data_IF_754487029194
#
_entry.id   IF_754487029194
#
_cell.length_a   1.000
_cell.length_b   1.000
_cell.length_c   1.000
_cell.angle_alpha   90.00
_cell.angle_beta   90.00
_cell.angle_gamma   90.00
#
_symmetry.space_group_name_H-M   'P 1'
#
loop_
_entity.id
_entity.type
_entity.pdbx_description
1 polymer ?
#
# COMPACT_ATOMS: atom_id res chain seq x y z
N UNK A 1 -57.45 -21.70 -39.48
CA UNK A 1 -57.96 -21.66 -38.15
C UNK A 1 -56.24 -21.32 -37.15
N UNK A 2 -56.58 -20.08 -36.66
CA UNK A 2 -55.35 -19.46 -35.97
C UNK A 2 -55.33 -17.89 -35.51
N UNK A 3 -56.78 -17.68 -34.59
CA UNK A 3 -57.08 -16.46 -33.73
C UNK A 3 -56.60 -16.30 -32.63
N UNK A 4 -56.00 -15.22 -32.46
CA UNK A 4 -56.00 -14.10 -31.26
C UNK A 4 -55.89 -15.16 -29.79
N UNK A 5 -54.18 -14.76 -29.83
CA UNK A 5 -53.42 -15.33 -28.51
C UNK A 5 -52.72 -13.87 -27.77
N UNK A 6 -52.80 -13.04 -28.22
CA UNK A 6 -52.78 -12.11 -27.57
C UNK A 6 -53.32 -10.39 -26.98
N UNK A 7 -54.59 -11.03 -26.86
CA UNK A 7 -55.75 -10.11 -26.09
C UNK A 7 -56.14 -10.37 -25.26
N UNK A 8 -55.37 -11.39 -24.39
CA UNK A 8 -54.87 -11.36 -22.96
C UNK A 8 -54.10 -10.89 -22.31
N UNK A 9 -53.16 -10.59 -22.26
CA UNK A 9 -52.04 -9.64 -21.73
C UNK A 9 -52.29 -8.04 -22.04
N UNK A 10 -52.75 -7.80 -20.46
CA UNK A 10 -52.32 -6.65 -20.40
C UNK A 10 -51.44 -5.28 -20.80
N UNK A 11 -51.59 -4.93 -22.05
CA UNK A 11 -50.86 -3.75 -22.87
C UNK A 11 -50.30 -3.01 -21.54
N UNK A 12 -50.48 -2.72 -20.47
CA UNK A 12 -50.57 -1.39 -19.57
C UNK A 12 -49.02 -2.25 -18.63
N UNK A 13 -49.24 -3.47 -18.60
CA UNK A 13 -48.43 -4.17 -17.40
C UNK A 13 -47.16 -4.49 -18.15
N UNK A 14 -47.66 -5.07 -19.43
CA UNK A 14 -46.37 -5.40 -20.88
C UNK A 14 -45.36 -3.67 -20.72
N UNK A 15 -45.67 -2.79 -20.95
CA UNK A 15 -45.09 -1.10 -21.06
C UNK A 15 -44.65 -0.52 -19.83
N UNK A 16 -44.93 -1.57 -18.22
CA UNK A 16 -44.03 -0.88 -17.32
C UNK A 16 -43.35 -1.92 -17.37
N UNK A 17 -43.18 -3.43 -17.97
CA UNK A 17 -42.69 -4.47 -17.91
C UNK A 17 -41.25 -3.82 -18.72
N UNK A 18 -41.58 -3.26 -20.15
CA UNK A 18 -40.25 -2.51 -21.17
C UNK A 18 -39.77 -1.89 -20.36
N UNK A 19 -40.23 -0.30 -19.53
CA UNK A 19 -40.01 0.41 -18.91
C UNK A 19 -38.88 0.16 -18.19
N UNK A 20 -39.15 -0.74 -16.98
CA UNK A 20 -38.31 -1.15 -16.01
C UNK A 20 -37.23 -1.93 -16.30
N UNK A 21 -37.24 -2.82 -18.12
CA UNK A 21 -36.38 -3.44 -18.43
C UNK A 21 -35.09 -2.44 -18.83
N UNK A 22 -35.71 -0.99 -19.59
CA UNK A 22 -34.90 -0.26 -20.33
C UNK A 22 -34.38 0.55 -18.94
N UNK A 23 -34.71 0.93 -17.77
CA UNK A 23 -33.87 1.33 -16.89
C UNK A 23 -33.05 0.47 -16.08
N UNK A 24 -33.04 -1.05 -16.43
CA UNK A 24 -31.50 -1.27 -15.27
C UNK A 24 -30.57 -1.57 -17.06
N UNK A 25 -30.84 -1.03 -17.95
CA UNK A 25 -29.84 -0.82 -19.25
C UNK A 25 -28.69 0.20 -19.26
N UNK A 26 -29.46 0.97 -18.13
CA UNK A 26 -28.84 2.74 -18.30
C UNK A 26 -27.21 2.19 -18.06
N UNK A 27 -26.16 2.87 -18.60
CA UNK A 27 -24.93 2.40 -18.40
C UNK A 27 -24.14 3.05 -16.96
N UNK A 28 -25.30 3.90 -16.30
CA UNK A 28 -24.82 4.08 -14.64
C UNK A 28 -26.18 4.05 -14.12
N UNK A 29 -26.04 3.58 -12.68
CA UNK A 29 -26.88 3.20 -11.62
C UNK A 29 -25.79 3.80 -10.32
N UNK A 30 -26.14 4.99 -9.89
CA UNK A 30 -25.35 5.87 -8.86
C UNK A 30 -26.02 4.50 -7.91
N UNK A 31 -24.94 4.89 -6.52
CA UNK A 31 -25.58 3.83 -5.32
C UNK A 31 -26.48 4.78 -4.60
N UNK A 32 -27.21 3.74 -3.36
CA UNK A 32 -28.10 4.82 -3.04
C UNK A 32 -27.19 5.70 -1.94
N UNK A 33 -28.08 6.78 -1.46
CA UNK A 33 -26.91 7.44 -0.67
C UNK A 33 -26.53 6.64 0.84
N UNK A 34 -25.87 7.00 1.46
CA UNK A 34 -25.19 6.26 2.43
C UNK A 34 -25.91 6.75 3.71
N UNK A 35 -26.95 5.78 4.47
CA UNK A 35 -27.82 5.35 5.51
C UNK A 35 -26.87 5.90 6.66
N UNK A 36 -27.27 6.27 7.66
CA UNK A 36 -26.76 6.73 9.08
C UNK A 36 -26.84 5.04 9.33
N UNK A 37 -25.75 4.85 10.06
CA UNK A 37 -25.39 3.69 10.90
C UNK A 37 -26.16 3.12 12.13
N UNK A 38 -27.19 2.52 12.09
CA UNK A 38 -28.05 2.21 13.41
C UNK A 38 -26.84 1.26 14.14
N UNK A 39 -25.84 1.47 14.76
CA UNK A 39 -24.92 0.83 15.99
C UNK A 39 -25.87 -0.03 16.50
N UNK A 40 -27.26 -0.01 17.24
CA UNK A 40 -27.96 -0.58 17.95
C UNK A 40 -28.71 -1.98 16.86
N UNK A 41 -28.53 -1.95 16.00
CA UNK A 41 -29.65 -2.87 14.93
C UNK A 41 -28.87 -3.82 14.63
N UNK A 42 -27.00 -3.86 14.49
CA UNK A 42 -26.16 -4.26 14.08
C UNK A 42 -25.70 -4.76 14.68
N UNK A 43 -25.59 -4.35 16.13
CA UNK A 43 -25.14 -5.38 17.40
C UNK A 43 -25.38 -6.43 17.56
N UNK A 44 -26.62 -6.96 16.47
CA UNK A 44 -27.65 -8.27 16.62
C UNK A 44 -27.52 -9.09 15.44
N UNK A 45 -27.03 -8.42 14.56
CA UNK A 45 -26.54 -9.57 13.64
C UNK A 45 -25.49 -9.67 13.69
N UNK A 46 -24.44 -9.47 13.75
CA UNK A 46 -23.04 -9.01 14.11
C UNK A 46 -22.29 -10.61 15.02
N UNK A 47 -23.37 -11.01 16.07
CA UNK A 47 -22.82 -12.22 16.51
C UNK A 47 -22.56 -13.69 15.85
N UNK A 48 -22.51 -13.62 14.85
CA UNK A 48 -22.11 -15.00 14.10
C UNK A 48 -21.01 -14.56 13.23
N UNK A 49 -20.25 -13.76 13.03
CA UNK A 49 -18.85 -13.43 12.44
C UNK A 49 -18.13 -13.33 13.66
N UNK A 50 -17.60 -14.44 13.89
CA UNK A 50 -16.51 -14.24 14.93
C UNK A 50 -15.04 -13.55 14.75
N UNK A 51 -15.72 -12.54 15.33
CA UNK A 51 -13.97 -11.12 15.58
C UNK A 51 -13.42 -11.90 16.76
N UNK A 52 -12.58 -12.86 16.51
CA UNK A 52 -11.75 -13.29 17.31
C UNK A 52 -10.48 -11.70 16.97
N UNK A 53 -9.80 -10.99 17.82
CA UNK A 53 -9.34 -9.77 18.23
C UNK A 53 -7.95 -10.43 17.04
N UNK A 54 -7.55 -10.10 16.09
CA UNK A 54 -6.49 -10.39 15.09
C UNK A 54 -4.90 -9.93 16.04
N UNK A 55 -4.90 -11.12 16.94
CA UNK A 55 -3.43 -10.68 17.99
C UNK A 55 -2.31 -11.75 17.09
N UNK A 56 -1.31 -9.81 16.59
CA UNK A 56 -0.31 -10.21 16.00
C UNK A 56 1.36 -10.33 17.12
N UNK A 57 1.50 -11.32 17.08
CA UNK A 57 2.91 -11.53 18.08
C UNK A 57 4.04 -10.75 17.47
N UNK A 58 5.00 -10.01 17.90
CA UNK A 58 6.74 -9.75 17.30
C UNK A 58 7.31 -9.90 18.18
N UNK A 59 8.75 -10.48 18.30
CA UNK A 59 9.51 -11.02 19.28
C UNK A 59 10.86 -10.13 18.72
N UNK A 60 11.79 -9.38 19.97
CA UNK A 60 12.72 -8.90 19.83
C UNK A 60 13.70 -9.14 21.15
N UNK A 61 14.84 -9.47 20.71
CA UNK A 61 16.20 -9.82 21.56
C UNK A 61 16.40 -8.33 22.08
N UNK A 62 16.62 -7.80 23.80
CA UNK A 62 17.03 -6.64 23.73
C UNK A 62 18.50 -7.09 24.44
N UNK A 63 19.65 -6.64 24.29
CA UNK A 63 20.61 -6.98 25.04
C UNK A 63 21.43 -5.40 25.63
N UNK A 64 21.67 -5.54 26.96
CA UNK A 64 22.31 -4.33 27.67
C UNK A 64 23.91 -5.16 28.59
N UNK A 65 24.81 -4.21 27.84
CA UNK A 65 26.04 -3.78 27.84
C UNK A 65 26.00 -2.81 29.23
N UNK A 66 26.89 -2.99 30.12
CA UNK A 66 27.19 -3.05 31.46
C UNK A 66 28.70 -2.64 31.19
N UNK A 67 29.22 -1.80 31.61
CA UNK A 67 30.98 -1.06 31.57
C UNK A 67 31.20 -0.16 32.95
N UNK A 68 31.97 -0.73 33.75
CA UNK A 68 32.43 0.19 34.67
C UNK A 68 33.98 0.64 34.82
N UNK A 69 34.11 1.92 34.72
CA UNK A 69 35.21 2.59 34.47
C UNK A 69 35.85 2.89 35.77
N UNK A 70 37.42 2.99 35.84
CA UNK A 70 38.40 2.67 36.85
C UNK A 70 37.67 4.00 38.26
N UNK A 71 37.04 4.93 37.81
CA UNK A 71 36.74 6.29 38.62
C UNK A 71 35.18 5.88 39.24
N UNK A 72 35.06 3.74 39.23
CA UNK A 72 33.70 3.79 39.82
C UNK A 72 32.32 4.02 38.66
N UNK A 73 32.48 4.61 38.25
CA UNK A 73 31.19 4.62 37.77
C UNK A 73 30.48 3.88 36.51
N UNK A 74 29.51 3.23 36.03
CA UNK A 74 28.37 2.69 35.33
C UNK A 74 28.15 3.38 34.39
N UNK A 75 28.53 2.73 33.43
CA UNK A 75 27.33 3.36 31.96
C UNK A 75 27.02 1.82 31.39
N UNK A 76 25.71 2.10 30.90
CA UNK A 76 25.06 1.11 30.31
C UNK A 76 24.82 1.59 28.67
N UNK A 77 24.36 0.43 28.13
CA UNK A 77 24.21 0.48 26.60
C UNK A 77 23.98 -0.47 26.11
N UNK A 78 22.59 -0.05 25.63
CA UNK A 78 21.47 -0.99 25.35
C UNK A 78 21.08 -1.11 23.42
N UNK A 79 21.27 -2.69 23.28
CA UNK A 79 21.15 -2.55 21.44
C UNK A 79 19.37 -3.28 21.62
N UNK A 80 18.59 -3.27 20.39
CA UNK A 80 17.91 -3.16 20.94
C UNK A 80 17.86 -4.84 18.95
N UNK A 81 17.16 -6.02 18.91
CA UNK A 81 17.67 -6.31 17.52
C UNK A 81 16.60 -6.40 16.57
N UNK A 82 16.35 -6.38 15.40
CA UNK A 82 14.92 -6.62 14.76
C UNK A 82 13.90 -7.54 15.38
N UNK A 83 12.31 -6.63 15.05
CA UNK A 83 11.76 -7.33 15.56
C UNK A 83 11.02 -8.45 14.20
N UNK A 84 11.27 -9.52 14.82
CA UNK A 84 10.89 -10.64 13.81
C UNK A 84 9.36 -11.71 13.44
N UNK A 85 8.43 -11.42 13.05
CA UNK A 85 7.26 -12.20 13.72
C UNK A 85 7.34 -13.65 14.12
N UNK A 86 6.64 -13.86 15.09
CA UNK A 86 6.64 -15.47 15.46
C UNK A 86 5.99 -16.18 15.27
N UNK A 87 6.07 -17.34 14.69
CA UNK A 87 4.70 -18.21 13.81
C UNK A 87 4.29 -19.04 14.90
N UNK A 88 4.85 -18.81 15.98
CA UNK A 88 4.69 -19.95 17.06
C UNK A 88 3.88 -19.23 18.14
N UNK A 89 3.38 -18.11 17.80
CA UNK A 89 2.74 -17.26 18.61
C UNK A 89 1.47 -16.97 17.67
N UNK A 90 1.09 -17.57 16.68
CA UNK A 90 -0.21 -16.94 15.97
C UNK A 90 -1.17 -17.60 16.23
N UNK A 91 -2.62 -17.33 16.23
CA UNK A 91 -3.62 -18.01 16.86
C UNK A 91 -3.73 -19.38 15.58
N UNK A 92 -4.29 -20.69 15.91
CA UNK A 92 -4.62 -21.68 15.13
C UNK A 92 -6.02 -20.83 14.50
N UNK A 93 -5.17 -21.02 12.85
CA UNK A 93 -6.57 -20.05 11.90
C UNK A 93 -5.89 -19.04 11.17
N UNK A 94 -4.69 -18.85 11.55
CA UNK A 94 -4.54 -17.28 10.89
C UNK A 94 -3.23 -17.18 9.22
N UNK A 95 -3.51 -19.14 9.13
CA UNK A 95 -2.21 -19.36 8.16
C UNK A 95 -3.17 -19.65 6.34
N UNK A 96 -4.22 -19.04 6.29
CA UNK A 96 -4.69 -19.26 5.19
C UNK A 96 -5.34 -18.77 4.39
N UNK A 97 -5.02 -17.50 4.43
CA UNK A 97 -5.40 -16.15 3.32
C UNK A 97 -4.47 -15.09 3.38
N UNK A 98 -3.15 -16.02 3.01
CA UNK A 98 -2.48 -15.18 2.11
C UNK A 98 -2.72 -14.81 0.46
N UNK A 99 -3.57 -14.11 0.64
CA UNK A 99 -3.49 -12.94 -1.01
C UNK A 99 -2.58 -12.60 -1.62
N UNK A 100 -1.92 -13.52 -2.57
CA UNK A 100 -0.81 -13.71 -3.11
C UNK A 100 -0.72 -11.92 -4.06
N UNK A 101 -0.04 -10.98 -2.53
CA UNK A 101 0.52 -9.55 -3.15
C UNK A 101 1.89 -10.03 -3.81
N UNK A 102 2.04 -10.27 -5.22
CA UNK A 102 3.56 -10.33 -5.59
C UNK A 102 4.08 -8.68 -5.55
N UNK A 103 4.42 -8.41 -4.22
CA UNK A 103 6.06 -7.26 -4.01
C UNK A 103 6.74 -8.37 -4.31
N UNK A 104 7.80 -7.71 -4.98
CA UNK A 104 9.04 -8.14 -5.22
C UNK A 104 9.41 -7.66 -4.13
N UNK A 105 9.58 -8.51 -3.45
CA UNK A 105 10.64 -8.49 -1.88
C UNK A 105 11.57 -10.03 -2.26
N UNK A 106 12.62 -8.32 -2.84
CA UNK A 106 14.24 -8.53 -3.08
C UNK A 106 14.75 -9.25 -1.46
N UNK A 107 15.33 -10.32 -1.48
CA UNK A 107 15.43 -10.72 0.25
C UNK A 107 17.36 -10.26 0.40
N UNK A 108 17.12 -9.24 1.03
CA UNK A 108 18.30 -8.82 1.24
C UNK A 108 18.50 -7.22 1.58
N UNK A 109 16.84 -6.49 1.56
CA UNK A 109 17.14 -4.83 2.12
C UNK A 109 16.11 -4.80 3.02
N UNK A 110 16.90 -3.99 4.27
CA UNK A 110 15.98 -3.53 5.49
C UNK A 110 14.92 -2.87 5.26
N UNK A 111 13.65 -3.26 6.17
CA UNK A 111 12.80 -2.47 6.38
C UNK A 111 13.30 -0.53 6.09
N UNK A 112 14.29 -0.45 6.50
CA UNK A 112 14.82 1.12 6.99
C UNK A 112 15.73 1.26 5.27
N UNK A 113 16.70 0.74 4.89
CA UNK A 113 16.40 0.50 3.67
C UNK A 113 15.99 0.62 2.54
N UNK A 114 14.77 0.03 2.60
CA UNK A 114 13.57 0.26 1.63
C UNK A 114 12.69 1.73 1.64
N UNK A 115 12.80 1.80 3.08
CA UNK A 115 12.28 2.92 3.51
C UNK A 115 13.22 4.50 2.78
N UNK A 116 14.71 4.44 3.11
CA UNK A 116 15.40 5.32 1.92
C UNK A 116 15.86 4.78 0.53
N UNK A 117 15.18 4.17 -0.03
CA UNK A 117 15.29 3.34 -1.03
C UNK A 117 14.46 3.55 -1.91
N UNK A 118 13.07 3.91 -1.39
CA UNK A 118 11.28 4.15 -1.95
C UNK A 118 11.91 5.78 -3.11
N UNK A 119 12.44 5.02 -4.32
CA UNK A 119 12.66 5.65 -5.48
C UNK A 119 11.83 4.41 -6.09
N UNK A 120 10.94 4.58 -5.98
CA UNK A 120 10.19 3.71 -6.89
C UNK A 120 8.89 4.50 -7.26
N UNK A 121 9.80 4.69 -8.93
CA UNK A 121 8.68 5.49 -9.74
C UNK A 121 7.78 6.77 -9.51
N UNK A 122 8.36 7.68 -8.50
CA UNK A 122 8.11 9.16 -8.14
C UNK A 122 8.09 9.85 -9.31
N UNK A 123 7.51 10.57 -9.90
CA UNK A 123 7.80 11.88 -11.05
C UNK A 123 8.67 13.01 -10.47
N UNK A 124 9.73 13.49 -10.41
CA UNK A 124 10.75 13.74 -10.25
C UNK A 124 9.80 15.23 -10.16
N UNK A 125 9.90 16.14 -9.32
CA UNK A 125 9.31 17.07 -9.06
C UNK A 125 10.19 18.14 -9.62
N UNK A 126 9.26 19.60 -10.64
CA UNK A 126 9.80 20.56 -11.52
C UNK A 126 11.10 21.06 -10.58
N UNK A 127 10.74 21.22 -9.75
CA UNK A 127 12.12 22.06 -8.73
C UNK A 127 13.48 21.19 -8.86
N UNK A 128 13.33 19.78 -8.44
CA UNK A 128 14.28 18.88 -8.43
C UNK A 128 14.72 18.81 -10.16
N UNK A 129 14.00 18.50 -11.02
CA UNK A 129 14.53 18.70 -12.30
C UNK A 129 15.65 19.74 -12.34
N UNK A 130 14.37 21.15 -12.24
CA UNK A 130 15.35 22.24 -12.75
C UNK A 130 16.64 22.15 -11.89
N UNK A 131 17.08 21.92 -10.95
CA UNK A 131 18.00 21.52 -10.34
C UNK A 131 19.33 20.80 -10.73
N UNK A 132 18.79 19.41 -10.94
CA UNK A 132 19.68 18.47 -11.80
C UNK A 132 20.08 19.21 -13.40
N UNK A 133 19.22 19.41 -14.29
CA UNK A 133 19.43 20.75 -15.08
C UNK A 133 20.43 21.27 -15.21
N UNK A 134 20.31 22.35 -14.14
CA UNK A 134 21.34 23.19 -13.73
C UNK A 134 22.60 22.76 -13.50
N UNK A 135 22.81 21.31 -12.64
CA UNK A 135 24.25 20.87 -12.60
C UNK A 135 24.18 20.52 -13.52
N UNK A 136 23.50 19.53 -14.37
CA UNK A 136 24.27 18.99 -15.73
C UNK A 136 24.78 20.02 -16.84
N UNK A 137 24.38 21.20 -16.83
CA UNK A 137 24.44 22.35 -17.69
C UNK A 137 25.68 23.11 -16.95
N UNK A 138 25.91 23.24 -15.78
CA UNK A 138 27.01 23.93 -14.95
C UNK A 138 28.59 22.98 -15.30
N UNK A 139 28.06 21.81 -15.11
CA UNK A 139 29.43 20.75 -15.47
C UNK A 139 29.52 20.28 -17.20
N UNK A 140 28.90 20.45 -18.01
CA UNK A 140 28.81 20.56 -19.18
C UNK A 140 29.73 21.80 -19.72
N UNK A 141 29.64 23.04 -19.12
CA UNK A 141 30.06 24.54 -19.12
C UNK A 141 31.45 24.48 -18.77
N UNK A 142 31.73 23.83 -17.51
CA UNK A 142 32.74 23.64 -17.03
C UNK A 142 34.34 22.82 -17.83
N UNK A 143 33.52 21.64 -18.33
CA UNK A 143 34.03 20.69 -19.46
C UNK A 143 34.81 21.48 -20.21
N UNK A 144 33.70 22.28 -20.95
CA UNK A 144 34.11 23.22 -22.17
C UNK A 144 34.98 23.84 -22.05
N UNK A 145 34.74 24.34 -21.04
CA UNK A 145 36.19 25.57 -20.58
C UNK A 145 37.55 25.15 -20.08
N UNK A 146 37.34 24.02 -19.40
CA UNK A 146 38.51 23.32 -19.02
C UNK A 146 38.96 21.84 -19.92
N UNK A 147 38.72 22.04 -21.13
CA UNK A 147 39.28 21.08 -22.34
C UNK A 147 40.64 20.72 -22.69
N UNK A 148 41.09 22.36 -22.73
CA UNK A 148 42.54 21.89 -22.87
C UNK A 148 43.34 21.59 -22.01
N UNK A 149 43.21 22.10 -21.31
CA UNK A 149 43.50 21.60 -19.65
C UNK A 149 43.74 19.87 -18.90
N UNK A 150 42.52 19.73 -19.04
CA UNK A 150 42.32 18.42 -19.08
C UNK A 150 42.82 17.45 -19.91
N UNK A 151 42.81 17.46 -21.36
CA UNK A 151 43.84 17.54 -22.47
C UNK A 151 45.77 17.01 -22.13
N UNK A 152 45.70 18.52 -21.41
CA UNK A 152 47.30 18.12 -21.56
C UNK A 152 47.50 17.59 -19.90
N UNK A 153 46.45 17.83 -19.35
CA UNK A 153 46.88 16.60 -18.00
C UNK A 153 46.92 14.92 -18.78
N UNK A 154 46.45 14.57 -19.52
CA UNK A 154 45.95 12.92 -19.87
C UNK A 154 44.58 12.92 -18.90
N UNK A 155 44.02 13.53 -18.82
CA UNK A 155 42.25 13.25 -17.74
C UNK A 155 41.26 13.04 -18.62
N UNK A 156 41.44 13.51 -19.71
CA UNK A 156 40.33 13.38 -20.75
C UNK A 156 39.63 12.19 -20.88
#
# INVERSE_FOLDING_TARGET
MEGNQLDGMNMAELKVSVEELTRRLRPFHPPPPPVPFDEAKDAGAVESENFSPRETSYSTVLTIHESTHADGRKTYEAHTGPFVRSPDMDAPGAGENEAIIDVPSQPGTTYIERLRNNRTMQAISTKRRRKLKMKKHKYKKLLRNTRTLRRKLDKA
#
